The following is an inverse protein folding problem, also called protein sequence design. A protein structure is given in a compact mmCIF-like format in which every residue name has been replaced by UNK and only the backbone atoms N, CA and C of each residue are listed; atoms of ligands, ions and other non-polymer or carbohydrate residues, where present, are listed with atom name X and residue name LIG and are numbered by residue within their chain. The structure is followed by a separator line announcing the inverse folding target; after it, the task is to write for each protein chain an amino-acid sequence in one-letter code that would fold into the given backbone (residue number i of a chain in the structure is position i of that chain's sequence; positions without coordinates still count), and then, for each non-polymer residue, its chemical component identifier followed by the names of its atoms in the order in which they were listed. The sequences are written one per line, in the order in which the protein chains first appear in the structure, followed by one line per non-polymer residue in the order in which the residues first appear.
data_IF_997937971771
#
_entry.id   IF_997937971771
#
_cell.length_a   1.000
_cell.length_b   1.000
_cell.length_c   1.000
_cell.angle_alpha   90.00
_cell.angle_beta   90.00
_cell.angle_gamma   90.00
#
_symmetry.space_group_name_H-M   'P 1'
#
loop_
_entity.id
_entity.type
_entity.pdbx_description
1 polymer ?
#
# COMPACT_ATOMS: atom_id res chain seq x y z
N UNK A 1 -10.02 19.16 1.82
CA UNK A 1 -11.21 18.77 1.17
C UNK A 1 -12.11 19.93 0.96
N UNK A 2 -12.47 20.73 2.82
CA UNK A 2 -14.00 21.49 1.90
C UNK A 2 -13.55 22.60 1.22
N UNK A 3 -11.82 23.39 1.64
CA UNK A 3 -11.87 24.05 0.75
C UNK A 3 -11.72 23.94 -0.69
N UNK A 4 -11.62 22.21 -1.23
CA UNK A 4 -11.48 22.38 -2.68
C UNK A 4 -13.25 21.84 -3.50
N UNK A 5 -13.67 21.45 -2.14
CA UNK A 5 -15.34 21.44 -2.82
C UNK A 5 -16.01 22.35 -3.02
N UNK A 6 -16.18 23.71 -1.48
CA UNK A 6 -16.49 24.58 -1.06
C UNK A 6 -15.85 25.98 -1.94
N UNK A 7 -14.71 25.92 -2.31
CA UNK A 7 -14.38 27.02 -3.11
C UNK A 7 -13.91 27.03 -4.09
N UNK A 8 -13.14 25.69 -4.65
CA UNK A 8 -12.59 25.49 -5.90
C UNK A 8 -13.71 24.42 -6.83
N UNK A 9 -14.83 24.45 -6.09
CA UNK A 9 -15.63 23.93 -6.71
C UNK A 9 -15.46 21.88 -7.54
N UNK A 10 -14.67 21.48 -6.70
CA UNK A 10 -14.58 20.05 -7.95
C UNK A 10 -15.21 19.36 -7.24
N UNK A 11 -15.71 18.36 -7.59
CA UNK A 11 -16.23 16.76 -7.77
C UNK A 11 -15.54 16.35 -6.43
N UNK A 12 -16.03 15.48 -5.64
CA UNK A 12 -15.54 14.79 -4.98
C UNK A 12 -14.64 13.74 -5.66
N UNK A 13 -15.27 13.02 -6.54
CA UNK A 13 -14.38 11.92 -7.27
C UNK A 13 -13.31 12.43 -8.57
N UNK A 14 -13.44 13.87 -8.56
CA UNK A 14 -12.09 14.16 -9.39
C UNK A 14 -10.54 14.73 -8.63
N UNK A 15 -10.94 14.43 -7.20
CA UNK A 15 -10.04 14.50 -6.33
C UNK A 15 -8.91 13.31 -5.49
N UNK A 16 -8.01 13.71 -6.50
CA UNK A 16 -6.75 12.75 -5.81
C UNK A 16 -5.96 13.45 -4.90
N UNK A 17 -5.76 12.73 -3.63
CA UNK A 17 -4.40 12.76 -2.44
C UNK A 17 -3.25 12.24 -2.41
N UNK A 18 -2.45 13.77 -2.71
CA UNK A 18 -1.47 12.69 -2.31
C UNK A 18 -0.49 13.23 -0.97
N UNK A 19 -0.02 12.20 -0.43
CA UNK A 19 0.41 12.42 0.97
C UNK A 19 1.95 11.62 1.06
N UNK A 20 2.89 12.55 1.72
CA UNK A 20 4.07 12.41 1.94
C UNK A 20 4.44 11.82 2.56
N UNK A 21 5.08 10.54 3.92
CA UNK A 21 5.70 10.43 4.55
C UNK A 21 4.33 10.38 6.28
N UNK A 22 4.25 11.14 7.08
CA UNK A 22 3.50 11.28 8.33
C UNK A 22 2.25 12.31 7.60
N UNK A 23 2.57 12.77 6.42
CA UNK A 23 1.06 12.86 5.98
C UNK A 23 0.09 12.08 5.39
N UNK A 24 0.44 10.79 5.55
CA UNK A 24 0.13 9.27 4.69
C UNK A 24 -1.03 9.34 6.10
N UNK A 25 -1.25 9.81 7.29
CA UNK A 25 -1.99 9.43 8.39
C UNK A 25 -3.34 10.38 7.89
N UNK A 26 -2.99 11.57 7.77
CA UNK A 26 -4.13 12.56 7.85
C UNK A 26 -4.93 12.40 6.23
N UNK A 27 -4.11 12.19 4.99
CA UNK A 27 -4.78 11.74 3.82
C UNK A 27 -5.30 10.19 4.24
N UNK A 28 -5.27 9.23 4.56
CA UNK A 28 -5.63 8.13 5.03
C UNK A 28 -7.17 8.51 5.94
N UNK A 29 -7.16 8.97 7.21
CA UNK A 29 -7.73 9.98 7.60
C UNK A 29 -8.92 10.45 6.67
N UNK A 30 -8.55 10.89 5.65
CA UNK A 30 -9.38 12.14 4.75
C UNK A 30 -10.26 11.10 3.92
N UNK A 31 -9.28 10.23 3.32
CA UNK A 31 -10.10 9.14 2.54
C UNK A 31 -11.03 8.35 3.18
N UNK A 32 -10.86 8.15 4.40
CA UNK A 32 -11.80 7.35 5.14
C UNK A 32 -13.32 7.88 5.44
N UNK A 33 -13.27 9.19 5.13
CA UNK A 33 -14.19 10.28 5.80
C UNK A 33 -15.07 10.94 4.12
N UNK A 34 -14.22 10.76 3.01
CA UNK A 34 -14.38 10.70 1.56
C UNK A 34 -14.21 9.55 0.87
N UNK A 35 -15.23 8.80 0.72
CA UNK A 35 -14.74 7.28 0.17
C UNK A 35 -14.83 7.40 -1.42
N UNK A 36 -15.66 8.46 -1.68
CA UNK A 36 -15.60 8.40 -3.05
C UNK A 36 -14.63 9.41 -4.06
N UNK A 37 -13.57 9.99 -3.11
CA UNK A 37 -12.60 10.48 -3.45
C UNK A 37 -11.77 9.11 -5.04
N UNK A 38 -11.30 10.75 -5.97
CA UNK A 38 -10.69 9.10 -7.28
C UNK A 38 -9.43 8.61 -6.99
N UNK A 39 -8.89 8.50 -5.87
CA UNK A 39 -7.89 8.38 -4.98
C UNK A 39 -7.04 8.47 -4.55
N UNK A 40 -6.04 7.94 -4.08
CA UNK A 40 -4.51 7.97 -2.69
C UNK A 40 -3.14 7.68 -3.49
N UNK A 41 -2.33 8.82 -3.72
CA UNK A 41 -0.87 8.58 -3.70
C UNK A 41 -0.32 8.50 -2.65
N UNK A 42 0.48 7.46 -1.96
CA UNK A 42 1.02 7.26 -0.62
C UNK A 42 2.31 7.79 -1.04
N UNK A 43 3.44 8.55 -1.04
CA UNK A 43 4.34 8.01 -1.16
C UNK A 43 5.64 8.11 -0.14
N UNK A 44 6.23 7.47 0.11
CA UNK A 44 7.19 6.78 1.54
C UNK A 44 5.97 7.29 3.21
N UNK A 45 5.41 6.45 3.14
CA UNK A 45 3.99 6.33 3.73
C UNK A 45 4.72 4.75 5.20
N UNK A 46 4.20 4.85 5.91
CA UNK A 46 4.54 3.91 7.17
C UNK A 46 3.01 3.40 7.08
N UNK A 47 3.48 2.12 8.20
CA UNK A 47 2.32 1.42 8.68
C UNK A 47 1.71 1.73 10.24
N UNK A 48 2.85 2.28 11.02
CA UNK A 48 2.58 2.48 12.40
C UNK A 48 3.63 3.39 12.68
N UNK A 49 3.60 4.39 13.46
CA UNK A 49 4.60 5.65 13.82
C UNK A 49 5.43 4.54 14.92
N UNK A 50 4.81 4.15 15.39
CA UNK A 50 5.12 3.52 17.06
C UNK A 50 6.80 2.39 16.70
N UNK A 51 7.01 1.45 15.65
CA UNK A 51 8.12 1.09 15.56
C UNK A 51 9.33 1.91 14.90
N UNK A 52 8.92 3.22 14.13
CA UNK A 52 9.84 4.27 13.97
C UNK A 52 10.27 4.95 15.01
N UNK A 53 9.41 5.30 15.94
CA UNK A 53 9.50 5.83 17.14
C UNK A 53 10.35 5.27 18.04
N UNK A 54 9.96 3.87 18.14
CA UNK A 54 11.44 2.95 19.31
C UNK A 54 12.69 2.93 18.49
N UNK A 55 12.71 3.42 17.61
CA UNK A 55 13.73 3.16 16.83
C UNK A 55 14.52 4.48 17.09
N UNK A 56 14.12 5.58 17.09
CA UNK A 56 15.02 6.73 17.43
C UNK A 56 14.95 6.82 19.10
N UNK A 57 14.87 5.99 19.90
CA UNK A 57 14.60 5.83 21.45
C UNK A 57 15.72 5.00 21.98
N UNK A 58 16.05 4.77 23.37
CA UNK A 58 16.79 4.16 23.82
C UNK A 58 16.38 3.06 24.27
N UNK A 59 16.78 1.55 24.17
CA UNK A 59 15.84 0.64 23.77
C UNK A 59 15.05 -0.08 25.65
N UNK A 60 16.32 0.66 26.69
CA UNK A 60 15.44 0.27 27.67
C UNK A 60 14.08 1.87 27.97
N UNK A 61 13.81 2.43 27.29
CA UNK A 61 12.66 3.31 26.96
C UNK A 61 11.46 2.45 26.55
N UNK A 62 11.81 1.27 25.79
CA UNK A 62 10.86 1.16 24.73
C UNK A 62 9.07 1.05 25.28
N UNK A 63 8.53 0.43 26.50
CA UNK A 63 7.51 0.63 27.00
C UNK A 63 7.31 1.85 27.50
N UNK A 64 7.89 2.60 27.66
CA UNK A 64 7.30 4.26 27.73
C UNK A 64 6.98 5.05 26.39
N UNK A 65 7.94 4.91 25.57
CA UNK A 65 7.67 5.16 24.45
C UNK A 65 6.08 4.32 23.68
N UNK A 66 6.34 3.12 23.97
CA UNK A 66 4.74 2.89 23.30
C UNK A 66 3.41 3.12 24.09
N UNK A 67 3.58 3.37 25.54
CA UNK A 67 2.89 4.13 25.75
C UNK A 67 2.59 6.00 25.72
N UNK A 68 3.57 6.34 25.45
CA UNK A 68 3.41 7.87 25.11
C UNK A 68 2.89 7.55 23.63
N UNK A 69 3.46 7.15 22.74
CA UNK A 69 2.62 6.56 21.32
C UNK A 69 1.17 6.29 21.22
N UNK A 70 1.01 5.33 21.75
CA UNK A 70 -0.07 4.78 22.30
C UNK A 70 -1.63 5.55 22.69
N UNK A 71 -1.09 6.42 23.56
CA UNK A 71 -2.01 7.37 24.20
C UNK A 71 -1.83 8.76 23.36
N UNK A 72 -0.76 9.44 22.69
CA UNK A 72 -1.17 10.98 22.28
C UNK A 72 -0.76 10.61 20.62
N UNK A 73 -0.08 9.77 20.09
CA UNK A 73 -0.03 9.78 18.75
C UNK A 73 -0.08 8.93 17.90
N UNK A 74 -1.48 7.78 18.48
CA UNK A 74 -1.66 6.87 17.95
C UNK A 74 -1.98 6.79 15.77
N UNK A 75 -0.64 7.53 15.12
CA UNK A 75 -0.30 6.77 13.95
C UNK A 75 -0.77 5.66 13.24
N UNK A 76 -1.69 4.99 13.37
CA UNK A 76 -1.85 3.77 12.28
C UNK A 76 -2.66 3.95 11.13
N UNK A 77 -1.73 3.56 10.12
CA UNK A 77 -2.80 3.67 8.78
C UNK A 77 -3.43 2.59 8.17
N UNK A 78 -2.61 1.50 9.14
CA UNK A 78 -2.99 -0.15 8.59
C UNK A 78 -4.46 0.19 8.91
N UNK A 79 -4.88 0.54 10.17
CA UNK A 79 -6.82 1.02 10.37
C UNK A 79 -7.30 1.81 9.64
N UNK A 80 -7.02 2.55 9.41
CA UNK A 80 -7.24 3.80 8.54
C UNK A 80 -7.94 3.09 7.12
N UNK A 81 -6.90 2.81 6.00
CA UNK A 81 -6.90 2.11 5.00
C UNK A 81 -7.70 0.76 4.49
N UNK A 82 -7.38 -0.07 5.85
CA UNK A 82 -8.79 -0.82 6.18
C UNK A 82 -10.30 -0.20 5.69
N UNK A 83 -10.50 0.67 6.20
CA UNK A 83 -12.08 1.45 6.24
C UNK A 83 -11.84 2.12 4.71
N UNK A 84 -11.08 1.95 4.09
CA UNK A 84 -11.48 3.18 2.60
C UNK A 84 -11.17 1.93 1.44
N UNK A 85 -12.60 2.24 0.39
CA UNK A 85 -12.52 1.56 -0.46
C UNK A 85 -12.11 1.68 -1.54
N UNK A 86 -11.93 2.86 -1.84
CA UNK A 86 -11.20 3.42 -3.27
C UNK A 86 -10.19 2.77 -3.19
N UNK A 87 -9.36 3.17 -4.52
CA UNK A 87 -8.09 3.29 -4.78
C UNK A 87 -6.42 3.78 -4.42
N UNK A 88 -5.77 3.10 -4.11
CA UNK A 88 -4.50 3.70 -4.00
C UNK A 88 -3.48 3.36 -4.60
N UNK A 89 -2.35 4.37 -4.15
CA UNK A 89 -0.79 3.20 -4.49
C UNK A 89 0.30 3.66 -3.98
N UNK A 90 0.81 2.49 -3.16
CA UNK A 90 2.12 2.95 -2.61
C UNK A 90 3.88 3.28 -3.33
N UNK A 91 4.00 4.69 -3.32
CA UNK A 91 5.37 5.12 -3.51
C UNK A 91 6.90 4.66 -2.81
N UNK A 92 7.48 3.59 -2.77
CA UNK A 92 8.64 3.25 -1.80
C UNK A 92 9.66 3.70 -2.87
N UNK A 93 10.29 4.46 -1.73
CA UNK A 93 11.81 4.82 -1.65
C UNK A 93 12.78 3.49 -1.01
N UNK A 94 13.22 3.01 -1.64
CA UNK A 94 14.55 2.12 -1.75
C UNK A 94 15.66 2.11 -1.11
N UNK A 95 15.89 3.33 -0.47
CA UNK A 95 17.06 4.01 -0.19
C UNK A 95 16.48 4.92 1.65
N UNK A 96 14.78 4.55 1.79
CA UNK A 96 14.92 5.25 2.56
C UNK A 96 15.59 5.28 4.25
N UNK A 97 15.56 6.04 4.58
CA UNK A 97 16.44 6.27 5.90
C UNK A 97 15.40 6.50 6.94
N UNK A 98 14.10 6.99 6.92
CA UNK A 98 13.60 7.16 7.68
C UNK A 98 12.63 6.87 8.13
N UNK A 99 12.09 5.95 6.80
CA UNK A 99 10.67 5.04 7.01
C UNK A 99 11.22 3.64 7.11
N UNK A 100 12.57 3.24 6.71
CA UNK A 100 12.76 1.86 7.48
C UNK A 100 13.53 1.98 8.85
N UNK A 101 13.26 0.74 9.45
CA UNK A 101 14.09 0.56 10.26
C UNK A 101 15.31 0.18 10.25
N UNK A 102 16.10 -0.24 9.67
CA UNK A 102 17.56 -0.21 9.48
C UNK A 102 17.97 0.09 7.80
N UNK A 103 18.40 1.48 8.44
CA UNK A 103 19.28 2.20 7.16
C UNK A 103 19.61 1.36 5.99
N UNK A 104 19.56 1.39 4.58
CA UNK A 104 20.28 0.63 3.28
C UNK A 104 19.47 -0.86 3.63
N UNK A 105 18.45 -1.38 4.60
CA UNK A 105 17.65 -2.57 4.28
C UNK A 105 16.45 -2.07 3.79
N UNK A 106 15.95 -2.62 2.95
CA UNK A 106 14.53 -2.17 1.89
C UNK A 106 13.78 -3.36 2.38
N UNK A 107 14.24 -4.14 3.34
CA UNK A 107 13.10 -5.56 4.02
C UNK A 107 12.42 -4.91 5.43
N UNK A 108 13.32 -4.11 5.82
CA UNK A 108 12.86 -2.79 6.77
C UNK A 108 12.10 -1.73 6.35
N UNK A 109 11.95 -1.48 5.23
CA UNK A 109 10.77 -0.45 5.14
C UNK A 109 9.56 -0.31 5.72
N UNK A 110 8.76 0.25 6.39
CA UNK A 110 7.13 0.27 6.83
C UNK A 110 6.56 0.55 6.24
N UNK A 111 6.61 0.79 5.11
CA UNK A 111 5.64 0.88 3.83
C UNK A 111 5.59 -0.82 3.36
N UNK A 112 6.47 -1.90 3.49
CA UNK A 112 6.10 -2.93 3.54
C UNK A 112 4.93 -3.84 4.01
N UNK A 113 4.80 -3.34 5.28
CA UNK A 113 4.00 -4.22 6.59
C UNK A 113 2.73 -3.50 5.79
N UNK A 114 2.62 -2.07 5.89
CA UNK A 114 1.73 -1.39 5.07
C UNK A 114 0.66 -1.81 4.17
N UNK A 115 1.98 -2.52 3.23
CA UNK A 115 1.01 -2.93 1.82
C UNK A 115 0.50 -4.27 2.11
N UNK A 116 1.60 -4.91 2.83
CA UNK A 116 1.66 -6.65 3.37
C UNK A 116 0.35 -6.62 3.91
N UNK A 117 -0.03 -6.12 5.34
CA UNK A 117 -1.71 -6.34 5.91
C UNK A 117 -2.99 -5.55 4.92
N UNK A 118 -2.65 -4.50 4.20
CA UNK A 118 -3.87 -3.99 3.34
C UNK A 118 -4.57 -5.29 2.40
N UNK A 119 -2.92 -5.85 1.32
CA UNK A 119 -3.63 -6.68 0.51
C UNK A 119 -4.03 -7.97 1.29
N UNK A 120 -3.32 -8.79 2.56
CA UNK A 120 -3.46 -9.55 3.34
C UNK A 120 -5.18 -8.93 3.81
N UNK A 121 -5.37 -8.07 4.11
CA UNK A 121 -6.71 -7.68 4.28
C UNK A 121 -7.99 -7.39 3.05
N UNK A 122 -7.31 -7.04 1.75
CA UNK A 122 -8.29 -6.99 0.49
C UNK A 122 -8.55 -8.06 -0.09
N UNK A 123 -7.50 -9.03 0.26
CA UNK A 123 -7.85 -10.26 -1.12
C UNK A 123 -7.42 -11.25 -0.30
N UNK A 124 -8.24 -11.60 0.67
CA UNK A 124 -7.69 -13.09 1.50
C UNK A 124 -8.00 -14.19 0.91
N UNK A 125 -8.54 -14.64 0.28
CA UNK A 125 -9.08 -15.23 -0.75
C UNK A 125 -8.03 -15.86 -1.96
N UNK A 126 -7.09 -14.39 -1.97
CA UNK A 126 -5.63 -14.96 -2.87
C UNK A 126 -4.42 -14.59 -2.09
N UNK A 127 -4.21 -14.35 -0.46
CA UNK A 127 -3.19 -14.15 0.18
C UNK A 127 -3.74 -15.20 1.28
N UNK A 128 -4.21 -16.11 1.20
CA UNK A 128 -4.89 -17.12 2.25
C UNK A 128 -3.34 -17.73 2.99
N UNK A 129 -3.77 -18.42 4.14
CA UNK A 129 -2.55 -18.94 4.89
C UNK A 129 -1.86 -19.99 4.67
N UNK A 130 -1.09 -19.89 3.04
CA UNK A 130 -0.62 -20.71 2.50
C UNK A 130 1.04 -20.01 1.84
N UNK A 131 1.28 -20.85 1.42
CA UNK A 131 2.45 -20.73 0.15
C UNK A 131 2.30 -19.51 -0.02
N UNK A 132 1.33 -18.56 -0.96
CA UNK A 132 1.10 -17.62 -1.28
C UNK A 132 1.44 -16.31 -0.38
N UNK A 133 0.87 -16.88 0.57
CA UNK A 133 1.28 -15.53 1.93
C UNK A 133 2.89 -15.32 2.19
N UNK A 134 3.51 -16.44 1.86
CA UNK A 134 5.09 -16.27 1.85
C UNK A 134 5.63 -15.89 0.69
N UNK A 135 5.12 -16.38 -0.26
CA UNK A 135 5.86 -15.34 -1.57
C UNK A 135 5.13 -13.60 -1.61
N UNK A 136 3.98 -13.09 -1.06
CA UNK A 136 3.38 -12.00 -0.66
C UNK A 136 4.93 -11.60 -0.36
N UNK A 137 5.22 -11.93 0.90
CA UNK A 137 6.15 -11.23 1.95
C UNK A 137 7.48 -11.19 1.39
N UNK A 138 7.72 -12.28 0.79
CA UNK A 138 9.46 -12.25 -0.57
C UNK A 138 9.33 -11.40 -1.53
N UNK A 139 7.81 -11.15 -2.01
CA UNK A 139 7.93 -10.25 -3.49
C UNK A 139 8.03 -8.66 -2.76
N UNK A 140 7.21 -8.69 -1.98
CA UNK A 140 7.21 -7.09 -1.61
C UNK A 140 8.93 -6.43 -0.79
N UNK A 141 9.25 -7.47 -0.11
CA UNK A 141 10.78 -7.55 0.53
C UNK A 141 11.57 -7.61 -0.74
N UNK A 142 11.46 -7.51 -2.08
CA UNK A 142 12.62 -7.98 -3.43
C UNK A 142 13.04 -6.92 -3.48
N UNK A 143 14.18 -6.83 -3.93
CA UNK A 143 14.92 -5.61 -4.65
C UNK A 143 14.37 -5.73 -6.15
N UNK A 144 14.95 -4.84 -6.93
CA UNK A 144 14.58 -4.71 -8.49
C UNK A 144 15.11 -6.00 -9.19
N UNK A 145 15.66 -6.81 -8.89
CA UNK A 145 16.33 -8.25 -9.66
C UNK A 145 15.62 -9.05 -9.55
N UNK A 146 15.03 -9.08 -7.96
CA UNK A 146 14.52 -9.90 -7.39
C UNK A 146 13.15 -10.03 -8.09
N UNK A 147 12.33 -9.41 -8.10
CA UNK A 147 11.53 -9.12 -8.24
C UNK A 147 10.95 -9.09 -10.15
N UNK A 148 11.75 -8.50 -10.59
CA UNK A 148 11.96 -9.19 -11.98
C UNK A 148 11.78 -10.77 -12.04
N UNK A 149 13.00 -11.52 -11.39
CA UNK A 149 12.63 -12.89 -11.38
C UNK A 149 11.38 -13.29 -11.54
N UNK A 150 10.49 -12.89 -10.35
CA UNK A 150 9.55 -13.56 -9.90
C UNK A 150 8.41 -13.21 -10.80
N UNK A 151 8.20 -11.70 -11.10
CA UNK A 151 7.82 -11.13 -12.53
C UNK A 151 7.49 -12.21 -13.58
N UNK A 152 8.87 -12.53 -13.94
CA UNK A 152 9.30 -13.95 -15.31
C UNK A 152 8.67 -14.71 -15.24
N UNK A 153 8.53 -15.65 -13.83
CA UNK A 153 8.37 -17.12 -13.27
C UNK A 153 6.55 -16.73 -13.09
N UNK A 154 5.90 -16.17 -12.30
CA UNK A 154 4.49 -15.95 -11.94
C UNK A 154 3.67 -14.91 -13.43
N UNK A 155 4.34 -14.18 -13.76
CA UNK A 155 3.67 -13.30 -14.64
C UNK A 155 3.63 -12.90 -16.56
N UNK A 156 4.48 -14.15 -16.50
CA UNK A 156 4.87 -14.16 -17.81
C UNK A 156 3.63 -13.67 -18.95
N UNK A 157 2.21 -14.09 -18.25
CA UNK A 157 0.98 -13.29 -19.60
C UNK A 157 0.39 -12.44 -18.46
N UNK A 158 1.10 -11.09 -18.55
CA UNK A 158 0.22 -10.11 -18.03
C UNK A 158 -1.16 -9.63 -18.63
N UNK A 159 -1.48 -9.72 -19.63
CA UNK A 159 -2.90 -9.97 -20.38
C UNK A 159 -3.51 -10.58 -19.75
N UNK A 160 -3.60 -11.76 -19.59
CA UNK A 160 -4.57 -12.66 -18.59
C UNK A 160 -4.97 -11.93 -17.52
N UNK A 161 -4.20 -11.67 -16.59
CA UNK A 161 -4.29 -11.48 -15.68
C UNK A 161 -5.10 -9.94 -15.31
N UNK A 162 -4.36 -9.10 -16.49
CA UNK A 162 -5.25 -7.96 -17.04
C UNK A 162 -6.74 -7.81 -17.10
N UNK A 163 -6.96 -8.90 -18.24
CA UNK A 163 -8.18 -9.27 -18.39
C UNK A 163 -9.08 -10.18 -17.51
N UNK A 164 -8.47 -11.00 -16.82
CA UNK A 164 -9.22 -11.15 -15.86
C UNK A 164 -9.94 -10.58 -14.47
N UNK A 165 -8.72 -9.68 -13.97
CA UNK A 165 -9.15 -8.63 -13.22
C UNK A 165 -10.23 -7.26 -14.05
N UNK A 166 -10.13 -7.01 -14.93
CA UNK A 166 -11.15 -6.36 -15.66
C UNK A 166 -12.36 -6.73 -15.56
N UNK A 167 -12.69 -7.94 -16.15
CA UNK A 167 -13.84 -8.70 -15.94
C UNK A 167 -14.85 -9.13 -14.71
N UNK A 168 -13.94 -9.18 -13.63
CA UNK A 168 -14.37 -9.29 -12.41
C UNK A 168 -14.91 -7.92 -11.87
N UNK A 169 -14.27 -6.57 -11.94
CA UNK A 169 -14.81 -5.56 -11.89
C UNK A 169 -15.80 -4.86 -12.76
N UNK A 170 -15.79 -5.69 -14.08
CA UNK A 170 -17.31 -5.48 -14.65
C UNK A 170 -18.45 -6.18 -14.24
N UNK A 171 -18.08 -6.97 -13.33
CA UNK A 171 -19.41 -8.25 -12.56
C UNK A 171 -19.45 -7.43 -11.16
N UNK A 172 -18.60 -6.47 -10.59
CA UNK A 172 -18.54 -6.29 -9.56
C UNK A 172 -18.31 -4.92 -9.48
N UNK A 173 -18.64 -3.71 -10.11
CA UNK A 173 -18.71 -2.57 -10.12
C UNK A 173 -18.71 -1.45 -9.07
N UNK A 174 -18.89 -2.35 -7.67
CA UNK A 174 -18.85 -1.23 -6.39
C UNK A 174 -17.88 -2.12 -5.92
N UNK A 175 -16.65 -1.65 -5.65
CA UNK A 175 -15.38 -2.09 -4.49
C UNK A 175 -15.82 -2.42 -3.14
N UNK A 176 -15.10 -3.63 -2.81
CA UNK A 176 -16.16 -4.18 -1.35
C UNK A 176 -14.88 -4.74 -1.31
N UNK A 177 -14.01 -4.59 0.13
CA UNK A 177 -13.13 -5.46 0.74
C UNK A 177 -13.87 -6.04 2.51
N UNK A 178 -13.62 -6.85 2.59
CA UNK A 178 -12.27 -8.07 1.58
C UNK A 178 -13.02 -8.54 0.44
N UNK A 179 -12.45 -8.56 -0.59
CA UNK A 179 -12.96 -9.12 -1.81
C UNK A 179 -13.02 -10.57 -1.90
N UNK A 180 -14.28 -11.35 -2.87
CA UNK A 180 -14.02 -12.67 -3.03
C UNK A 180 -13.09 -12.82 -4.71
N UNK A 181 -12.48 -12.09 -4.91
CA UNK A 181 -12.03 -12.58 -5.78
C UNK A 181 -10.53 -13.41 -5.44
N UNK A 182 -10.52 -14.75 -6.26
CA UNK A 182 -9.57 -15.47 -5.52
C UNK A 182 -10.33 -16.84 -5.41
N UNK A 183 -11.75 -16.92 -5.29
CA UNK A 183 -12.32 -18.04 -4.74
C UNK A 183 -12.34 -19.29 -6.08
N UNK A 184 -12.09 -20.12 -5.63
CA UNK A 184 -11.26 -21.30 -5.95
C UNK A 184 -10.76 -21.78 -7.10
N UNK A 185 -9.99 -20.34 -7.19
CA UNK A 185 -8.31 -20.09 -7.64
C UNK A 185 -7.48 -21.80 -7.02
N UNK A 186 -6.86 -22.15 -8.10
CA UNK A 186 -5.86 -23.35 -7.23
C UNK A 186 -4.05 -22.10 -6.96
N UNK A 187 -3.43 -23.17 -6.34
CA UNK A 187 -2.83 -22.24 -5.87
C UNK A 187 -1.39 -21.64 -6.98
N UNK A 188 -1.53 -21.85 -7.70
CA UNK A 188 -0.40 -21.17 -8.85
C UNK A 188 -1.06 -20.16 -9.70
N UNK A 189 -2.71 -20.25 -9.52
CA UNK A 189 -3.37 -19.18 -9.62
C UNK A 189 -3.48 -17.95 -8.34
N UNK A 190 -3.66 -18.22 -7.57
CA UNK A 190 -2.97 -17.38 -6.22
C UNK A 190 -1.68 -16.72 -6.13
N UNK A 191 -0.70 -17.66 -6.63
CA UNK A 191 0.44 -17.28 -6.66
C UNK A 191 1.05 -16.29 -7.80
N UNK A 192 0.25 -16.45 -8.84
CA UNK A 192 -0.12 -15.94 -10.44
C UNK A 192 -0.24 -14.38 -10.12
N UNK A 193 -1.74 -14.53 -9.35
CA UNK A 193 -2.43 -12.78 -8.93
C UNK A 193 -1.40 -12.11 -7.51
N UNK A 194 -1.23 -12.85 -6.64
CA UNK A 194 -0.69 -12.46 -5.36
C UNK A 194 0.83 -11.16 -6.41
N UNK A 195 1.43 -11.98 -7.14
CA UNK A 195 2.36 -11.00 -7.53
C UNK A 195 1.92 -10.19 -8.55
N UNK A 196 1.07 -10.33 -9.25
CA UNK A 196 0.08 -9.22 -10.23
C UNK A 196 -0.22 -8.26 -9.82
N UNK A 197 -1.22 -8.40 -8.76
CA UNK A 197 -1.60 -7.77 -7.65
C UNK A 197 -0.67 -6.28 -6.80
N UNK A 198 0.27 -7.17 -6.12
CA UNK A 198 1.41 -6.32 -5.60
C UNK A 198 1.90 -5.16 -6.43
N UNK A 199 2.10 -5.41 -7.86
CA UNK A 199 2.75 -4.23 -8.76
C UNK A 199 1.96 -3.42 -8.97
N UNK A 200 0.57 -3.64 -8.87
CA UNK A 200 -0.35 -2.78 -9.12
C UNK A 200 -0.52 -1.36 -8.04
N UNK A 201 0.08 -1.92 -6.79
CA UNK A 201 -0.21 -0.84 -5.81
C UNK A 201 1.69 -0.72 -5.01
N UNK A 202 2.18 -1.00 -5.79
CA UNK A 202 3.66 -0.77 -5.56
C UNK A 202 4.53 -0.33 -6.27
N UNK A 203 4.84 0.90 -6.04
CA UNK A 203 5.82 1.75 -7.33
C UNK A 203 7.39 1.95 -6.34
N UNK A 204 8.67 1.52 -7.11
CA UNK A 204 9.61 1.34 -5.96
C UNK A 204 10.14 3.01 -6.90
N UNK A 205 10.64 3.77 -6.18
CA UNK A 205 11.94 4.54 -7.04
C UNK A 205 13.00 4.67 -5.93
N UNK A 206 14.24 5.01 -6.34
CA UNK A 206 14.99 4.51 -5.85
C UNK A 206 15.93 5.90 -5.31
N UNK A 207 15.71 6.77 -4.63
CA UNK A 207 15.79 7.69 -3.49
C UNK A 207 15.81 7.87 -2.13
N UNK A 208 16.70 8.42 -1.59
CA UNK A 208 16.33 9.00 -0.09
C UNK A 208 15.29 9.67 -0.03
N UNK A 209 14.60 9.60 1.38
CA UNK A 209 13.81 10.19 1.88
C UNK A 209 13.37 11.56 1.64
N UNK A 210 14.19 12.31 1.45
CA UNK A 210 13.83 14.04 1.13
C UNK A 210 14.09 14.37 -0.15
N UNK A 211 14.42 12.94 -1.32
CA UNK A 211 14.64 13.50 -2.67
C UNK A 211 13.38 13.75 -3.68
N UNK A 212 13.61 14.99 -4.29
CA UNK A 212 11.93 15.07 -4.98
C UNK A 212 11.54 14.13 -5.74
N UNK A 213 9.81 14.39 -6.02
CA UNK A 213 9.12 12.88 -6.67
C UNK A 213 9.01 13.52 -8.11
N UNK A 214 10.00 12.56 -8.93
CA UNK A 214 9.57 13.10 -10.12
C UNK A 214 8.22 12.99 -10.76
N UNK A 215 7.49 13.69 -11.83
CA UNK A 215 6.44 14.03 -12.36
C UNK A 215 5.80 12.64 -12.62
N UNK A 216 6.60 11.89 -13.63
CA UNK A 216 6.59 10.57 -13.74
C UNK A 216 6.17 9.27 -12.88
N UNK A 217 6.00 9.92 -11.62
CA UNK A 217 4.82 8.95 -10.54
C UNK A 217 3.92 9.15 -10.29
N UNK A 218 3.48 10.48 -10.43
CA UNK A 218 2.16 10.78 -10.10
C UNK A 218 0.90 10.36 -11.31
N UNK A 219 0.58 9.33 -11.15
CA UNK A 219 -0.39 8.40 -11.76
C UNK A 219 -1.68 8.49 -10.72
N UNK A 220 -3.18 8.92 -11.72
CA UNK A 220 -3.85 8.62 -11.31
C UNK A 220 -4.16 7.26 -10.69
N UNK A 221 -5.00 6.99 -9.40
CA UNK A 221 -4.98 5.18 -8.72
C UNK A 221 -5.83 4.97 -9.66
N UNK A 222 -6.29 3.96 -9.54
CA UNK A 222 -7.38 2.57 -10.25
C UNK A 222 -7.23 2.00 -9.25
N UNK A 223 -8.70 1.13 -9.63
CA UNK A 223 -9.17 0.26 -9.23
C UNK A 223 -8.63 -1.25 -9.63
N UNK A 224 -7.30 -2.18 -8.98
CA UNK A 224 -6.82 -3.29 -9.28
C UNK A 224 -8.06 -4.26 -9.70
N UNK A 225 -8.90 -4.57 -8.46
CA UNK A 225 -9.93 -5.84 -8.45
C UNK A 225 -11.34 -4.88 -7.84
#
# INVERSE_FOLDING_TARGET
MRYAIEELHFLVDDIVIFAWSIGGYSACWTAVNYQDIRGLVLDAVFDDVLPLAQRQMPTYTSKFVEKTIRYYLDLNNIQLLKLYNGPFYLIRRTQDEIISLIPGRLETNRGNELLFHILHYRYPLIYNDDQTLTLLRRYICSNSIQKIALLEQYCSNQRELQTRTHEYRIENPVASYPSKFGENFSLLERQRFAIYIVDQYLVDFDSQHCTPLPQTYFHVPSRCI
#
